data_IF_243161967047
#
_entry.id   IF_243161967047
#
_cell.length_a   1.000
_cell.length_b   1.000
_cell.length_c   1.000
_cell.angle_alpha   90.00
_cell.angle_beta   90.00
_cell.angle_gamma   90.00
#
_symmetry.space_group_name_H-M   'P 1'
#
loop_
_entity.id
_entity.type
_entity.pdbx_description
1 polymer ?
#
# COMPACT_ATOMS: atom_id res chain seq x y z
N UNK A 1 -10.76 -3.37 -6.87
CA UNK A 1 -10.43 -1.88 -7.42
C UNK A 1 -11.36 -1.92 -8.84
N UNK A 2 -11.58 -1.06 -9.50
CA UNK A 2 -12.78 -1.41 -10.67
C UNK A 2 -11.45 -1.38 -12.01
N UNK A 3 -11.56 -2.21 -13.03
CA UNK A 3 -10.37 -2.17 -13.92
C UNK A 3 -10.48 -1.08 -14.68
N UNK A 4 -11.55 0.35 -14.83
CA UNK A 4 -11.53 1.30 -15.01
C UNK A 4 -10.50 2.40 -14.61
N UNK A 5 -9.92 1.98 -13.25
CA UNK A 5 -9.50 2.98 -12.50
C UNK A 5 -8.14 2.16 -12.69
N UNK A 6 -7.74 1.35 -12.81
CA UNK A 6 -6.95 0.51 -12.88
C UNK A 6 -6.11 0.88 -14.03
N UNK A 7 -6.48 0.50 -15.16
CA UNK A 7 -6.63 1.29 -16.38
C UNK A 7 -6.47 3.05 -16.72
N UNK A 8 -6.77 3.58 -15.64
CA UNK A 8 -6.31 4.93 -15.58
C UNK A 8 -5.16 5.34 -15.02
N UNK A 9 -4.81 4.46 -14.10
CA UNK A 9 -3.00 4.73 -13.16
C UNK A 9 -2.37 4.08 -14.27
N UNK A 10 -2.48 3.14 -14.84
CA UNK A 10 -1.22 2.69 -15.73
C UNK A 10 -0.88 3.86 -17.16
N UNK A 11 -2.34 4.09 -17.26
CA UNK A 11 -2.51 5.47 -18.82
C UNK A 11 -1.72 6.49 -18.57
N UNK A 12 -1.60 6.61 -17.28
CA UNK A 12 -1.43 8.18 -16.11
C UNK A 12 0.29 8.10 -16.77
N UNK A 13 0.97 7.20 -16.51
CA UNK A 13 2.24 6.64 -16.60
C UNK A 13 2.53 6.68 -18.10
N UNK A 14 2.11 5.80 -19.28
CA UNK A 14 2.23 5.33 -20.43
C UNK A 14 2.54 7.05 -20.86
N UNK A 15 1.31 7.35 -20.77
CA UNK A 15 1.43 9.17 -21.08
C UNK A 15 2.65 9.52 -21.07
N UNK A 16 3.23 9.55 -20.02
CA UNK A 16 4.31 10.84 -19.59
C UNK A 16 5.65 9.61 -19.50
N UNK A 17 5.33 8.82 -20.47
CA UNK A 17 6.87 7.79 -20.48
C UNK A 17 7.95 7.74 -18.97
N UNK A 18 6.49 7.41 -17.59
CA UNK A 18 7.47 7.35 -16.71
C UNK A 18 7.63 6.09 -16.79
N UNK A 19 7.29 4.89 -17.34
CA UNK A 19 7.41 3.55 -16.95
C UNK A 19 9.31 3.61 -16.75
N UNK A 20 9.90 3.99 -17.92
CA UNK A 20 11.28 4.08 -17.84
C UNK A 20 12.13 4.28 -16.56
N UNK A 21 11.49 4.76 -15.78
CA UNK A 21 11.93 5.68 -14.11
C UNK A 21 11.42 4.57 -13.26
N UNK A 22 10.41 3.39 -13.63
CA UNK A 22 9.93 3.07 -12.82
C UNK A 22 10.26 1.94 -12.40
N UNK A 23 11.66 1.59 -12.04
CA UNK A 23 12.45 0.13 -11.48
C UNK A 23 11.45 0.30 -10.10
N UNK A 24 11.26 -0.87 -9.93
CA UNK A 24 11.19 -2.06 -8.48
C UNK A 24 11.43 -1.11 -7.34
N UNK A 25 12.75 -0.62 -7.43
CA UNK A 25 13.73 -0.10 -6.39
C UNK A 25 13.10 1.41 -6.29
N UNK A 26 13.01 2.16 -7.61
CA UNK A 26 12.15 3.60 -7.37
C UNK A 26 10.71 3.38 -6.58
N UNK A 27 10.12 2.32 -7.11
CA UNK A 27 8.74 2.39 -7.14
C UNK A 27 8.60 2.04 -5.61
N UNK A 28 9.71 0.90 -4.93
CA UNK A 28 9.46 1.31 -3.25
C UNK A 28 10.16 1.56 -2.84
N UNK A 29 10.73 2.56 -2.75
CA UNK A 29 11.13 4.43 -2.82
C UNK A 29 10.34 5.22 -2.34
N UNK A 30 9.26 5.54 -3.61
CA UNK A 30 7.86 6.28 -3.70
C UNK A 30 6.89 5.62 -3.30
N UNK A 31 6.53 4.51 -2.35
CA UNK A 31 5.70 3.99 -1.56
C UNK A 31 5.95 4.40 -0.28
N UNK A 32 7.35 4.29 0.03
CA UNK A 32 8.03 4.59 1.58
C UNK A 32 7.68 6.06 1.74
N UNK A 33 8.53 6.92 0.43
CA UNK A 33 7.97 8.72 0.84
C UNK A 33 6.69 8.57 0.67
N UNK A 34 6.08 8.41 -0.13
CA UNK A 34 4.25 8.86 0.33
C UNK A 34 3.93 8.03 1.52
N UNK A 35 3.94 6.95 2.11
CA UNK A 35 3.80 6.87 3.54
C UNK A 35 4.09 7.80 3.96
N UNK A 36 5.40 8.00 4.13
CA UNK A 36 5.51 9.47 4.90
C UNK A 36 4.70 10.74 5.19
N UNK A 37 4.52 10.76 3.81
CA UNK A 37 3.43 12.04 3.82
C UNK A 37 2.18 11.69 4.33
N UNK A 38 1.75 10.33 4.19
CA UNK A 38 0.75 10.02 4.82
C UNK A 38 0.37 10.34 6.92
N UNK A 39 2.13 9.39 7.11
CA UNK A 39 2.37 10.19 8.17
C UNK A 39 2.29 11.49 8.78
N UNK A 40 3.15 12.12 7.98
CA UNK A 40 2.78 13.70 8.41
C UNK A 40 1.12 14.22 8.15
N UNK A 41 -0.04 13.99 8.04
CA UNK A 41 -1.22 14.18 8.67
C UNK A 41 -1.60 14.31 9.91
N UNK A 42 -0.81 13.31 10.62
CA UNK A 42 -1.06 13.10 12.29
C UNK A 42 0.66 13.35 12.72
N UNK A 43 0.82 14.06 12.27
CA UNK A 43 2.55 14.57 13.19
C UNK A 43 2.37 15.56 14.38
N UNK A 44 1.06 16.03 14.66
CA UNK A 44 0.90 17.16 15.65
C UNK A 44 -0.69 16.57 16.42
N UNK A 45 -1.43 15.58 15.88
CA UNK A 45 -2.40 15.20 16.49
C UNK A 45 -2.81 13.73 16.11
N UNK A 46 -3.17 12.96 16.49
CA UNK A 46 -4.11 11.64 16.32
C UNK A 46 -5.60 11.93 16.34
N UNK A 47 -5.96 12.66 16.69
CA UNK A 47 -7.48 12.50 16.12
C UNK A 47 -7.62 14.02 15.76
N UNK A 48 -6.89 15.24 15.44
CA UNK A 48 -7.38 16.37 14.40
C UNK A 48 -6.39 16.67 13.57
N UNK A 49 -7.15 15.69 12.71
CA UNK A 49 -6.41 15.81 10.93
C UNK A 49 -7.50 16.32 9.84
N UNK A 50 -6.67 16.74 8.79
CA UNK A 50 -7.24 16.91 7.79
C UNK A 50 -7.85 15.54 6.55
N UNK A 51 -8.95 15.39 7.06
CA UNK A 51 -9.22 13.94 6.24
C UNK A 51 -9.04 14.07 4.53
N UNK A 52 -9.06 15.00 4.08
CA UNK A 52 -8.79 15.26 2.30
C UNK A 52 -7.51 15.11 2.33
N UNK A 53 -6.74 15.83 2.80
CA UNK A 53 -5.16 15.22 3.01
C UNK A 53 -4.96 13.98 3.18
N UNK A 54 -5.56 13.04 3.99
CA UNK A 54 -5.72 11.88 4.54
C UNK A 54 -5.60 11.04 3.04
N UNK A 55 -7.00 11.78 2.25
CA UNK A 55 -7.39 10.54 1.38
C UNK A 55 -6.18 11.05 0.06
N UNK A 56 -6.03 11.79 0.24
CA UNK A 56 -4.62 12.17 -1.27
C UNK A 56 -3.81 11.24 -1.27
N UNK A 57 -2.72 11.36 0.34
CA UNK A 57 -1.70 10.98 0.58
C UNK A 57 -2.03 9.39 0.62
N UNK A 58 -3.09 8.46 0.96
CA UNK A 58 -3.42 7.19 0.85
C UNK A 58 -3.32 6.98 -0.29
N UNK A 59 -4.03 7.62 -1.30
CA UNK A 59 -4.64 7.33 -2.60
C UNK A 59 -3.09 7.11 -3.25
N UNK A 60 -2.11 8.78 -2.85
CA UNK A 60 -0.98 7.95 -3.69
C UNK A 60 -0.15 7.06 -3.06
N UNK A 61 0.06 6.16 -1.79
CA UNK A 61 0.42 5.25 -1.60
C UNK A 61 -0.06 3.75 -2.49
N UNK A 62 -1.56 4.07 -2.72
CA UNK A 62 -2.09 2.78 -3.47
C UNK A 62 -1.46 2.90 -4.67
N UNK A 63 -1.61 3.96 -5.19
CA UNK A 63 -0.89 4.37 -6.45
C UNK A 63 0.06 3.33 -7.09
N UNK A 64 1.17 3.87 -6.35
CA UNK A 64 2.60 3.80 -6.41
C UNK A 64 2.34 2.08 -6.45
N UNK A 65 1.67 1.50 -5.41
CA UNK A 65 1.68 -0.15 -4.90
C UNK A 65 1.18 -0.84 -6.47
N UNK A 66 0.36 -0.28 -7.11
CA UNK A 66 -0.33 -0.45 -7.97
C UNK A 66 0.40 -0.51 -9.36
N UNK A 67 1.53 0.79 -9.24
CA UNK A 67 2.75 1.02 -10.51
C UNK A 67 3.69 -0.43 -10.14
N UNK A 68 3.94 -1.00 -8.73
CA UNK A 68 4.73 -1.99 -8.61
C UNK A 68 4.05 -3.56 -8.96
N UNK A 69 2.42 -3.54 -8.95
CA UNK A 69 2.06 -4.38 -9.24
C UNK A 69 2.20 -5.08 -10.65
N UNK A 70 2.14 -3.95 -11.32
CA UNK A 70 2.33 -3.98 -12.98
C UNK A 70 3.84 -4.35 -12.84
N UNK A 71 4.76 -3.14 -12.96
CA UNK A 71 5.73 -3.57 -13.08
C UNK A 71 6.34 -4.97 -13.25
N UNK A 72 6.08 -5.75 -11.91
CA UNK A 72 6.65 -7.23 -11.46
C UNK A 72 5.83 -8.27 -11.81
N UNK A 73 4.40 -7.70 -12.54
CA UNK A 73 3.43 -8.75 -13.51
C UNK A 73 2.87 -9.65 -12.33
N UNK A 74 2.64 -9.08 -11.05
CA UNK A 74 1.82 -9.63 -9.80
C UNK A 74 0.03 -9.62 -10.23
N UNK A 75 -0.27 -10.15 -9.40
CA UNK A 75 -1.63 -9.82 -9.19
C UNK A 75 -2.25 -9.90 -7.57
N UNK A 76 -2.53 -8.88 -7.53
CA UNK A 76 -3.22 -8.20 -6.11
C UNK A 76 -3.97 -9.23 -5.31
N UNK A 77 -4.74 -10.01 -5.53
CA UNK A 77 -5.41 -10.95 -4.63
C UNK A 77 -4.83 -12.16 -4.72
N UNK A 78 -3.95 -12.65 -5.59
CA UNK A 78 -2.92 -13.43 -5.50
C UNK A 78 -1.71 -13.64 -4.29
N UNK A 79 -1.25 -12.69 -4.26
CA UNK A 79 -0.17 -11.76 -2.97
C UNK A 79 -0.94 -11.90 -2.03
N UNK A 80 -1.79 -11.15 -1.92
CA UNK A 80 -2.67 -10.78 -0.72
C UNK A 80 -3.25 -11.80 0.09
N UNK A 81 -3.46 -12.65 -0.99
CA UNK A 81 -4.26 -14.06 -0.07
C UNK A 81 -2.96 -15.35 0.70
N UNK A 82 -2.57 -15.21 -0.57
CA UNK A 82 -1.06 -15.87 0.27
C UNK A 82 -0.47 -15.29 1.38
N UNK A 83 -0.43 -14.23 1.60
CA UNK A 83 0.27 -13.38 2.60
C UNK A 83 -0.55 -13.63 3.53
N UNK A 84 -1.79 -13.58 3.47
CA UNK A 84 -3.08 -13.72 4.57
C UNK A 84 -2.79 -14.74 5.31
N UNK A 85 -2.87 -16.24 4.54
CA UNK A 85 -2.95 -17.60 4.72
C UNK A 85 -1.57 -17.45 6.11
N UNK A 86 -0.33 -16.88 5.51
CA UNK A 86 0.57 -16.79 7.06
C UNK A 86 0.04 -16.02 7.89
N UNK A 87 -0.30 -15.21 7.77
CA UNK A 87 -0.36 -13.80 8.78
C UNK A 87 -1.66 -14.87 9.94
N UNK A 88 -2.65 -15.63 9.27
CA UNK A 88 -3.57 -16.49 10.01
C UNK A 88 -2.79 -17.78 10.76
N UNK A 89 -2.40 -18.19 10.01
CA UNK A 89 -1.08 -19.08 10.94
C UNK A 89 -0.43 -18.74 12.35
N UNK A 90 -0.05 -17.40 12.06
CA UNK A 90 1.44 -16.63 12.88
C UNK A 90 0.25 -16.42 14.37
N UNK A 91 -1.15 -15.81 13.50
CA UNK A 91 -1.89 -15.09 14.43
C UNK A 91 -3.26 -15.79 14.92
N UNK A 92 -3.12 -16.87 15.12
CA UNK A 92 -4.27 -18.21 15.77
C UNK A 92 -5.54 -17.05 16.68
N UNK A 93 -6.89 -17.34 15.81
CA UNK A 93 -7.47 -16.09 16.69
C UNK A 93 -7.49 -16.02 18.46
N UNK A 94 -7.58 -17.65 19.19
CA UNK A 94 -7.61 -18.50 20.39
C UNK A 94 -6.68 -17.01 20.75
N UNK A 95 -5.40 -16.88 20.25
CA UNK A 95 -4.21 -16.32 21.32
C UNK A 95 -3.91 -15.08 21.01
N UNK A 96 -4.57 -14.49 18.93
CA UNK A 96 -4.49 -13.22 18.75
C UNK A 96 -5.56 -11.84 19.40
N UNK A 97 -6.27 -12.97 19.50
CA UNK A 97 -7.85 -11.74 20.18
C UNK A 97 -7.80 -10.66 21.21
N UNK A 98 -7.70 -9.46 20.81
CA UNK A 98 -7.57 -8.58 21.90
C UNK A 98 -6.34 -8.02 22.40
N UNK A 99 -4.78 -8.68 21.69
CA UNK A 99 -4.20 -7.93 21.60
C UNK A 99 -2.97 -7.57 20.38
N UNK A 100 -2.17 -6.72 20.72
CA UNK A 100 -1.39 -6.53 19.57
C UNK A 100 0.24 -6.78 19.28
N UNK A 101 0.58 -8.10 20.45
CA UNK A 101 1.82 -8.47 20.63
C UNK A 101 2.23 -9.44 19.17
N UNK A 102 3.21 -9.72 18.72
CA UNK A 102 4.00 -9.99 17.81
C UNK A 102 3.24 -11.73 17.78
N UNK A 103 3.53 -12.68 16.73
CA UNK A 103 3.13 -13.98 16.82
C UNK A 103 4.27 -14.45 17.76
N UNK A 104 5.56 -14.16 17.70
CA UNK A 104 6.99 -14.62 18.80
C UNK A 104 6.35 -13.99 20.19
N UNK A 105 5.70 -13.71 20.28
CA UNK A 105 5.01 -13.18 22.07
C UNK A 105 3.64 -13.83 22.31
N UNK A 106 2.87 -14.54 21.58
CA UNK A 106 1.27 -15.26 21.96
C UNK A 106 2.00 -16.09 22.27
#
# INVERSE_FOLDING_TARGET
MKQQTLDRILKFTEDRDWDQFHTPANLAKSISIEAGELLECFQWSDDNYDLQAVKEELADVMVYCIDMLDKLKLDADEIINAKMDKNEAKYPVDKARGNAKKYNQL
#
